data_IF_252154485275
#
_entry.id   IF_252154485275
#
_cell.length_a   1.000
_cell.length_b   1.000
_cell.length_c   1.000
_cell.angle_alpha   90.00
_cell.angle_beta   90.00
_cell.angle_gamma   90.00
#
_symmetry.space_group_name_H-M   'P 1'
#
loop_
_entity.id
_entity.type
_entity.pdbx_description
1 polymer ?
#
# COMPACT_ATOMS: atom_id res chain seq x y z
N UNK A 1 -29.99 -4.36 58.25
CA UNK A 1 -29.53 -3.89 57.15
C UNK A 1 -29.98 -4.70 56.26
N UNK A 2 -30.86 -4.85 55.31
CA UNK A 2 -31.73 -5.27 53.85
C UNK A 2 -30.46 -5.13 53.13
N UNK A 3 -29.76 -6.19 52.34
CA UNK A 3 -29.14 -6.27 51.10
C UNK A 3 -30.36 -6.58 50.57
N UNK A 4 -30.95 -5.94 49.58
CA UNK A 4 -31.83 -5.78 48.60
C UNK A 4 -31.09 -7.03 47.64
N UNK A 5 -31.20 -8.00 47.22
CA UNK A 5 -30.40 -9.14 46.15
C UNK A 5 -30.67 -8.97 44.98
N UNK A 6 -31.94 -8.50 44.88
CA UNK A 6 -32.71 -8.41 43.49
C UNK A 6 -32.12 -6.63 42.91
N UNK A 7 -31.26 -5.84 43.53
CA UNK A 7 -30.47 -4.61 42.94
C UNK A 7 -29.47 -5.21 42.82
N UNK A 8 -28.79 -5.99 43.50
CA UNK A 8 -27.35 -6.45 43.17
C UNK A 8 -27.28 -7.55 42.06
N UNK A 9 -28.31 -8.32 42.17
CA UNK A 9 -28.21 -9.09 40.77
C UNK A 9 -28.74 -8.29 39.55
N UNK A 10 -29.73 -7.29 39.58
CA UNK A 10 -29.62 -6.05 38.04
C UNK A 10 -28.76 -5.90 37.66
N UNK A 11 -27.62 -5.06 39.09
CA UNK A 11 -26.74 -4.58 38.59
C UNK A 11 -25.40 -5.22 37.89
N UNK A 12 -25.14 -6.67 38.64
CA UNK A 12 -24.69 -7.13 38.23
C UNK A 12 -25.17 -7.28 36.25
N UNK A 13 -26.41 -7.74 35.67
CA UNK A 13 -26.63 -8.08 34.68
C UNK A 13 -26.53 -6.41 33.98
N UNK A 14 -26.87 -5.09 34.32
CA UNK A 14 -25.86 -4.36 34.00
C UNK A 14 -25.14 -4.84 33.35
N UNK A 15 -24.09 -4.68 34.23
CA UNK A 15 -22.88 -4.40 34.01
C UNK A 15 -22.81 -5.50 32.84
N UNK A 16 -22.60 -7.36 32.60
CA UNK A 16 -22.33 -8.01 31.65
C UNK A 16 -23.38 -7.57 30.63
N UNK A 17 -24.17 -7.11 30.25
CA UNK A 17 -24.74 -6.73 29.17
C UNK A 17 -23.72 -5.51 28.74
N UNK A 18 -23.49 -4.30 29.32
CA UNK A 18 -22.75 -3.00 28.81
C UNK A 18 -21.37 -3.97 28.11
N UNK A 19 -20.64 -4.88 29.13
CA UNK A 19 -19.58 -5.28 28.74
C UNK A 19 -19.86 -5.83 27.57
N UNK A 20 -20.85 -6.57 27.07
CA UNK A 20 -21.29 -7.68 25.91
C UNK A 20 -21.26 -6.58 24.74
N UNK A 21 -21.77 -5.64 25.22
CA UNK A 21 -22.33 -3.94 24.19
C UNK A 21 -20.47 -3.25 23.56
N UNK A 22 -19.75 -3.39 24.48
CA UNK A 22 -17.99 -2.82 24.77
C UNK A 22 -17.65 -3.79 23.24
N UNK A 23 -17.80 -4.85 23.87
CA UNK A 23 -17.11 -5.93 23.36
C UNK A 23 -17.50 -6.17 21.74
N UNK A 24 -19.21 -5.77 21.31
CA UNK A 24 -19.71 -5.65 19.98
C UNK A 24 -19.16 -4.75 19.63
N UNK A 25 -19.12 -3.61 19.96
CA UNK A 25 -18.70 -2.13 19.34
C UNK A 25 -17.73 -2.06 19.20
N UNK A 26 -16.64 -2.79 19.78
CA UNK A 26 -15.11 -2.94 19.51
C UNK A 26 -15.03 -3.76 18.27
N UNK A 27 -15.53 -5.01 18.19
CA UNK A 27 -15.08 -5.85 16.94
C UNK A 27 -15.47 -5.09 15.91
N UNK A 28 -16.65 -4.46 15.81
CA UNK A 28 -17.05 -3.69 14.26
C UNK A 28 -16.11 -2.31 14.48
N UNK A 29 -15.10 -1.88 15.14
CA UNK A 29 -14.67 -0.95 15.18
C UNK A 29 -13.20 -1.57 14.49
N UNK A 30 -12.70 -3.01 14.71
CA UNK A 30 -11.78 -3.52 14.13
C UNK A 30 -12.11 -4.19 13.02
N UNK A 31 -13.64 -4.20 12.44
CA UNK A 31 -13.68 -5.13 11.21
C UNK A 31 -14.04 -3.41 10.35
N UNK A 32 -14.09 -2.77 10.68
CA UNK A 32 -14.25 -1.53 9.86
C UNK A 32 -12.70 -0.48 9.62
N UNK A 33 -11.79 -0.50 10.68
CA UNK A 33 -10.84 -0.40 10.16
C UNK A 33 -9.92 -1.47 9.78
N UNK A 34 -10.13 -2.69 9.92
CA UNK A 34 -9.12 -3.75 8.76
C UNK A 34 -9.92 -3.20 7.30
N UNK A 35 -11.02 -3.47 6.92
CA UNK A 35 -11.91 -3.31 5.59
C UNK A 35 -11.08 -1.00 5.10
N UNK A 36 -11.13 -0.96 5.96
CA UNK A 36 -10.83 0.84 5.48
C UNK A 36 -9.34 1.17 5.50
N UNK A 37 -8.35 0.20 5.87
CA UNK A 37 -6.66 0.45 5.55
C UNK A 37 -6.68 -0.80 4.47
N UNK A 38 -7.57 -1.76 3.70
CA UNK A 38 -7.66 -2.76 3.25
C UNK A 38 -8.01 -1.69 1.81
N UNK A 39 -8.37 -1.18 1.95
CA UNK A 39 -9.69 0.10 1.37
C UNK A 39 -8.73 1.19 0.16
N UNK A 40 -7.97 1.94 1.54
CA UNK A 40 -6.61 2.67 1.42
C UNK A 40 -5.83 2.43 0.93
N UNK A 41 -5.29 1.46 1.27
CA UNK A 41 -3.82 0.65 0.42
C UNK A 41 -4.07 -0.27 -0.98
N UNK A 42 -5.11 -0.44 -1.04
CA UNK A 42 -5.72 -1.00 -2.08
C UNK A 42 -5.97 0.66 -3.63
N UNK A 43 -6.56 1.81 -2.62
CA UNK A 43 -6.53 3.20 -3.42
C UNK A 43 -7.44 3.28 -3.46
N UNK A 44 -8.40 2.77 -3.09
CA UNK A 44 -10.08 3.14 -3.29
C UNK A 44 -10.35 4.00 -2.16
N UNK A 45 -10.00 5.19 -2.21
CA UNK A 45 -10.18 6.16 -1.21
C UNK A 45 -11.70 6.97 -1.01
N UNK A 46 -12.59 6.65 -2.26
CA UNK A 46 -13.73 6.59 -2.18
C UNK A 46 -14.37 5.85 -1.50
N UNK A 47 -14.34 4.69 -1.57
CA UNK A 47 -14.96 3.42 -0.66
C UNK A 47 -14.21 3.49 0.58
N UNK A 48 -13.24 3.63 1.05
CA UNK A 48 -12.24 3.74 2.48
C UNK A 48 -12.79 4.66 3.32
N UNK A 49 -13.37 5.54 3.04
CA UNK A 49 -13.90 6.94 4.13
C UNK A 49 -15.21 6.59 4.57
N UNK A 50 -15.96 5.54 4.38
CA UNK A 50 -17.18 5.20 4.97
C UNK A 50 -16.79 4.15 6.16
N UNK A 51 -15.91 3.36 5.61
CA UNK A 51 -15.16 2.43 6.75
C UNK A 51 -14.06 3.18 7.78
N UNK A 52 -13.52 4.10 7.66
CA UNK A 52 -12.25 4.88 7.92
C UNK A 52 -12.75 5.93 9.13
N UNK A 53 -13.94 6.43 8.82
CA UNK A 53 -14.74 7.05 9.73
C UNK A 53 -14.89 6.77 10.99
N UNK A 54 -15.33 5.47 11.05
CA UNK A 54 -15.74 4.26 11.88
C UNK A 54 -14.28 4.43 13.24
N UNK A 55 -13.39 4.13 12.75
CA UNK A 55 -11.78 4.08 13.85
C UNK A 55 -11.50 5.54 14.20
N UNK A 56 -11.38 6.46 12.75
CA UNK A 56 -10.79 7.41 13.46
C UNK A 56 -12.00 8.59 14.58
N UNK A 57 -13.35 8.69 13.85
CA UNK A 57 -13.76 8.88 15.08
C UNK A 57 -14.22 8.03 16.56
N UNK A 58 -13.23 6.96 16.76
CA UNK A 58 -12.94 6.00 17.90
C UNK A 58 -11.96 6.30 18.66
N UNK A 59 -11.51 7.45 17.93
CA UNK A 59 -9.52 8.05 17.97
C UNK A 59 -8.81 7.50 17.79
N UNK A 60 -8.93 6.48 16.55
CA UNK A 60 -7.94 5.96 15.94
C UNK A 60 -6.73 7.07 14.94
N UNK A 61 -5.61 6.97 15.43
CA UNK A 61 -5.01 8.26 14.63
C UNK A 61 -4.50 7.82 13.68
N UNK A 62 -4.32 5.89 13.52
CA UNK A 62 -4.31 5.85 11.92
C UNK A 62 -5.12 5.98 10.91
N UNK A 63 -6.28 5.69 11.10
CA UNK A 63 -7.37 5.98 10.72
C UNK A 63 -7.48 7.88 10.33
N UNK A 64 -7.37 8.29 11.45
CA UNK A 64 -7.90 10.00 11.30
C UNK A 64 -6.42 10.08 10.08
N UNK A 65 -5.46 9.54 10.46
CA UNK A 65 -4.39 10.24 9.40
C UNK A 65 -4.77 9.39 7.51
N UNK A 66 -4.90 7.99 7.60
CA UNK A 66 -5.60 7.73 6.47
C UNK A 66 -7.13 8.67 6.32
N UNK A 67 -7.21 8.81 6.60
CA UNK A 67 -9.11 9.47 6.62
C UNK A 67 -8.93 10.89 5.90
N UNK A 68 -7.95 12.08 6.42
CA UNK A 68 -6.79 12.66 5.80
C UNK A 68 -6.84 12.99 4.48
N UNK A 69 -5.72 11.95 4.74
CA UNK A 69 -5.14 11.54 3.12
C UNK A 69 -6.70 11.20 1.95
N UNK A 70 -7.31 10.49 2.33
CA UNK A 70 -8.45 9.90 1.82
C UNK A 70 -8.96 11.19 0.90
N UNK A 71 -9.57 12.59 2.08
CA UNK A 71 -10.15 13.77 1.70
C UNK A 71 -9.07 14.45 1.12
N UNK A 72 -7.88 14.99 1.26
CA UNK A 72 -6.54 15.42 0.29
C UNK A 72 -6.39 14.85 -0.98
N UNK A 73 -6.62 13.71 -1.10
CA UNK A 73 -6.72 13.03 -2.72
C UNK A 73 -8.06 13.71 -3.45
N UNK A 74 -9.25 13.57 -2.62
CA UNK A 74 -10.55 13.54 -3.38
C UNK A 74 -10.21 15.26 -3.67
N UNK A 75 -9.83 16.00 -2.80
CA UNK A 75 -9.98 16.98 -2.99
C UNK A 75 -8.66 17.83 -3.92
N UNK A 76 -8.17 17.12 -4.19
CA UNK A 76 -6.36 17.27 -4.47
C UNK A 76 -5.56 18.40 -4.17
N UNK A 77 -6.20 18.74 -2.71
CA UNK A 77 -5.14 19.84 -1.70
C UNK A 77 -5.28 19.36 -0.49
N UNK A 78 -4.79 19.92 0.22
CA UNK A 78 -4.87 19.66 1.99
C UNK A 78 -6.04 20.85 2.51
N UNK A 79 -6.91 20.44 1.99
CA UNK A 79 -8.53 20.93 2.66
C UNK A 79 -8.95 21.09 3.94
N UNK A 80 -9.67 22.41 4.29
CA UNK A 80 -10.14 21.97 5.69
C UNK A 80 -10.41 20.39 6.28
N UNK A 81 -11.24 20.10 5.62
CA UNK A 81 -11.73 18.38 6.14
C UNK A 81 -10.82 17.65 6.19
N UNK A 82 -9.70 17.83 4.75
CA UNK A 82 -8.15 16.67 5.29
C UNK A 82 -8.06 17.12 6.64
N UNK A 83 -7.32 18.45 6.90
CA UNK A 83 -6.78 19.32 8.19
C UNK A 83 -7.58 18.58 9.34
N UNK A 84 -8.63 18.79 9.54
CA UNK A 84 -9.38 18.48 10.75
C UNK A 84 -9.04 16.94 11.49
N UNK A 85 -9.06 15.73 10.30
CA UNK A 85 -8.66 14.76 11.02
C UNK A 85 -7.22 14.69 10.85
N UNK A 86 -6.07 15.25 10.33
CA UNK A 86 -4.63 15.37 10.49
C UNK A 86 -4.25 16.03 11.89
N UNK A 87 -5.29 17.46 12.13
CA UNK A 87 -5.67 17.96 13.64
C UNK A 87 -5.42 16.70 14.59
N UNK A 88 -6.53 16.14 14.24
CA UNK A 88 -6.90 14.73 15.55
C UNK A 88 -5.49 13.55 15.60
N UNK A 89 -5.69 13.55 14.88
CA UNK A 89 -4.36 12.45 14.56
C UNK A 89 -2.81 13.06 15.08
N UNK A 90 -2.45 14.25 14.96
CA UNK A 90 -1.32 15.12 15.59
C UNK A 90 -1.40 15.35 16.73
N UNK A 91 -2.53 15.59 17.44
CA UNK A 91 -2.83 15.35 18.84
C UNK A 91 -2.39 14.07 19.49
N UNK A 92 -2.00 13.14 18.52
CA UNK A 92 -1.47 11.96 19.13
C UNK A 92 -0.38 11.61 18.94
N UNK A 93 0.44 12.50 18.34
CA UNK A 93 1.89 12.87 18.15
C UNK A 93 2.61 12.14 16.65
N UNK A 94 1.48 11.41 16.18
CA UNK A 94 1.44 11.04 14.86
C UNK A 94 2.12 11.80 13.34
N UNK A 95 3.36 11.34 13.77
CA UNK A 95 4.34 12.29 12.74
C UNK A 95 4.31 12.99 11.48
N UNK A 96 3.17 11.85 10.52
CA UNK A 96 3.04 12.59 9.18
C UNK A 96 1.74 13.22 9.09
N UNK A 97 1.33 13.33 10.15
CA UNK A 97 -0.23 14.11 10.32
C UNK A 97 0.23 15.72 10.49
N UNK A 98 1.36 15.64 11.16
CA UNK A 98 2.26 17.22 11.82
C UNK A 98 2.71 17.43 10.62
N UNK A 99 3.50 16.90 10.01
CA UNK A 99 4.18 17.06 8.53
C UNK A 99 2.75 17.81 7.57
N UNK A 100 1.68 17.28 7.16
CA UNK A 100 0.82 17.69 6.39
C UNK A 100 0.37 18.84 7.01
N UNK A 101 0.02 18.91 8.28
CA UNK A 101 -0.57 20.50 8.27
C UNK A 101 0.19 21.84 8.26
N UNK A 102 2.08 21.70 8.22
CA UNK A 102 2.79 22.27 7.78
C UNK A 102 2.68 23.21 7.90
N UNK A 103 2.13 23.50 9.50
CA UNK A 103 2.07 25.01 10.45
C UNK A 103 3.60 24.57 11.16
N UNK A 104 4.21 25.86 11.71
CA UNK A 104 5.46 26.15 12.02
C UNK A 104 5.36 25.40 13.65
N UNK A 105 4.35 25.41 14.76
CA UNK A 105 4.42 24.33 15.36
C UNK A 105 4.10 22.60 15.05
N UNK A 106 3.22 22.68 14.27
CA UNK A 106 3.40 21.37 14.05
C UNK A 106 4.99 20.84 13.30
N UNK A 107 5.35 21.34 12.48
CA UNK A 107 6.61 20.70 12.15
C UNK A 107 7.64 20.34 12.90
N UNK A 108 7.80 21.89 13.76
CA UNK A 108 8.87 22.07 15.23
C UNK A 108 8.49 19.97 15.89
N UNK A 109 7.39 20.14 15.78
CA UNK A 109 6.88 19.27 17.01
C UNK A 109 7.11 17.80 16.14
N UNK A 110 7.24 17.70 14.88
CA UNK A 110 7.25 16.54 14.37
C UNK A 110 8.59 16.16 13.84
N UNK A 111 9.16 17.40 13.86
CA UNK A 111 10.79 17.09 13.84
C UNK A 111 11.52 16.65 14.97
N UNK A 112 10.96 17.01 16.12
CA UNK A 112 11.01 16.95 17.70
C UNK A 112 11.02 15.50 17.96
N UNK A 113 9.60 14.88 17.32
CA UNK A 113 9.18 13.53 17.43
C UNK A 113 10.38 12.84 16.46
N UNK A 114 10.48 13.25 15.29
CA UNK A 114 11.20 12.62 13.99
C UNK A 114 12.51 11.83 14.61
N UNK A 115 13.20 13.11 15.08
CA UNK A 115 14.70 12.68 15.76
C UNK A 115 14.85 11.95 16.83
N UNK A 116 14.36 12.12 17.92
CA UNK A 116 13.84 11.18 19.15
C UNK A 116 14.07 10.12 18.79
N UNK A 117 12.77 9.62 17.82
CA UNK A 117 12.58 8.10 17.25
C UNK A 117 14.35 7.71 16.33
N UNK A 118 14.78 8.58 15.21
CA UNK A 118 15.85 8.33 14.91
C UNK A 118 17.06 8.21 15.45
N UNK A 119 17.57 8.59 16.19
CA UNK A 119 18.46 8.62 17.43
C UNK A 119 18.36 7.58 18.38
N UNK A 120 17.19 6.91 18.36
CA UNK A 120 16.60 5.01 18.66
C UNK A 120 16.58 4.35 17.99
N UNK A 121 17.15 4.33 16.05
CA UNK A 121 17.88 3.49 15.24
C UNK A 121 16.58 3.65 14.54
N UNK A 122 15.00 4.49 14.51
CA UNK A 122 14.09 3.86 13.63
C UNK A 122 14.24 4.62 12.20
N UNK A 123 14.66 3.14 11.14
CA UNK A 123 14.51 3.87 10.29
C UNK A 123 13.60 4.56 9.12
N UNK A 124 12.50 4.18 9.88
CA UNK A 124 10.80 5.27 9.33
C UNK A 124 11.14 6.31 9.49
N UNK A 125 11.78 6.53 11.16
CA UNK A 125 12.06 8.14 11.49
C UNK A 125 12.87 8.74 10.85
N UNK A 126 13.56 8.18 10.43
CA UNK A 126 15.41 8.46 9.38
C UNK A 126 14.88 9.29 8.27
N UNK A 127 13.70 8.64 7.45
CA UNK A 127 13.05 9.07 6.45
C UNK A 127 12.64 9.94 6.55
N UNK A 128 11.32 10.49 7.53
CA UNK A 128 10.45 11.12 8.18
C UNK A 128 11.41 12.58 8.56
N UNK A 129 12.74 12.45 9.06
CA UNK A 129 13.87 13.62 8.86
C UNK A 129 14.40 13.93 7.72
N UNK A 130 14.59 12.88 6.61
CA UNK A 130 14.70 13.25 5.20
C UNK A 130 13.69 14.29 4.88
N UNK A 131 12.57 13.77 4.89
CA UNK A 131 11.37 14.36 4.47
C UNK A 131 11.09 15.57 4.87
N UNK A 132 11.35 15.95 6.30
CA UNK A 132 11.37 17.41 6.88
C UNK A 132 12.39 18.61 6.31
N UNK A 133 13.93 18.17 6.37
CA UNK A 133 14.66 18.57 5.89
C UNK A 133 15.37 18.45 4.75
N UNK A 134 15.02 17.70 4.17
CA UNK A 134 15.62 17.30 2.43
C UNK A 134 17.05 17.01 2.90
N UNK A 135 17.56 16.89 4.12
CA UNK A 135 19.06 16.43 4.28
C UNK A 135 19.37 14.97 3.72
N UNK A 136 19.95 14.80 2.15
CA UNK A 136 20.00 13.64 2.23
C UNK A 136 21.19 12.71 3.01
N UNK A 137 21.58 12.75 4.10
CA UNK A 137 21.73 11.97 5.39
C UNK A 137 21.59 11.41 5.51
N UNK A 138 20.09 12.04 6.29
CA UNK A 138 19.35 11.54 6.92
C UNK A 138 18.37 10.11 6.05
N UNK A 139 18.17 10.50 5.04
CA UNK A 139 17.85 8.88 3.77
C UNK A 139 18.74 8.24 3.65
N UNK A 140 20.00 8.45 4.06
CA UNK A 140 21.44 7.60 3.55
C UNK A 140 21.16 6.46 5.20
N UNK A 141 20.83 7.21 6.19
CA UNK A 141 20.61 6.74 7.53
C UNK A 141 19.30 6.09 7.28
N UNK A 142 18.89 6.18 6.81
CA UNK A 142 17.22 5.66 6.77
C UNK A 142 17.47 3.95 6.28
N UNK A 143 18.12 4.02 5.23
CA UNK A 143 18.69 3.06 3.91
C UNK A 143 19.90 2.24 4.98
N UNK A 144 20.39 2.74 5.71
CA UNK A 144 21.71 2.04 6.49
C UNK A 144 20.95 1.40 7.49
N UNK A 145 19.77 1.45 8.18
CA UNK A 145 18.74 1.07 9.14
C UNK A 145 17.73 0.26 8.33
N UNK A 146 18.00 -0.66 7.95
CA UNK A 146 17.32 -1.49 6.27
C UNK A 146 15.85 -1.18 6.29
N UNK A 147 15.70 0.36 6.61
CA UNK A 147 14.44 0.98 6.10
C UNK A 147 13.74 0.72 4.52
N UNK A 148 13.16 -0.12 4.18
CA UNK A 148 12.80 -0.83 2.60
C UNK A 148 12.15 0.31 1.77
N UNK A 149 11.37 1.35 2.48
CA UNK A 149 11.43 2.48 1.66
C UNK A 149 12.10 3.60 1.62
N UNK A 150 13.00 3.67 2.74
CA UNK A 150 14.20 4.52 2.82
C UNK A 150 15.42 4.27 1.57
N UNK A 151 15.72 3.04 1.45
CA UNK A 151 16.30 2.44 0.32
C UNK A 151 16.13 2.78 -1.30
N UNK A 152 14.46 2.36 -1.26
CA UNK A 152 13.58 2.75 -2.87
C UNK A 152 14.04 4.76 -2.76
N UNK A 153 13.42 5.28 -1.69
CA UNK A 153 13.64 6.90 -2.52
C UNK A 153 15.12 6.67 -2.45
N UNK A 154 15.99 6.37 -1.66
CA UNK A 154 17.71 6.88 -1.70
C UNK A 154 17.70 6.12 -3.49
N UNK A 155 17.63 5.50 -3.73
CA UNK A 155 17.42 4.91 -5.11
C UNK A 155 17.14 5.67 -5.89
N UNK A 156 15.92 6.20 -6.15
CA UNK A 156 15.21 7.08 -6.57
C UNK A 156 16.00 8.55 -6.86
N UNK A 157 16.16 9.07 -5.70
CA UNK A 157 17.55 10.26 -5.56
C UNK A 157 18.69 9.96 -6.22
N UNK A 158 19.63 9.09 -5.95
CA UNK A 158 20.40 8.84 -6.67
C UNK A 158 20.56 8.78 -8.29
N UNK A 159 19.30 7.92 -8.60
CA UNK A 159 19.11 7.87 -10.10
C UNK A 159 18.75 9.22 -11.06
N UNK A 160 18.00 9.98 -10.27
CA UNK A 160 17.42 11.31 -10.43
C UNK A 160 18.49 12.58 -10.57
N UNK A 161 19.11 12.29 -9.71
CA UNK A 161 19.89 13.32 -9.39
C UNK A 161 21.53 13.07 -9.49
N UNK A 162 21.93 13.31 -10.57
CA UNK A 162 23.21 13.03 -10.80
C UNK A 162 24.34 13.77 -10.30
N UNK A 163 24.13 14.73 -9.64
CA UNK A 163 25.29 15.35 -8.84
C UNK A 163 25.39 14.52 -7.45
N UNK A 164 24.79 13.86 -6.89
CA UNK A 164 24.86 13.08 -5.88
C UNK A 164 26.00 11.98 -5.89
N UNK A 165 25.86 11.26 -6.96
CA UNK A 165 27.01 10.26 -7.75
C UNK A 165 27.46 10.88 -9.08
N UNK A 166 28.47 11.53 -9.43
CA UNK A 166 28.40 11.92 -10.61
C UNK A 166 28.76 10.86 -11.63
N UNK A 167 29.59 9.97 -11.18
CA UNK A 167 30.09 8.83 -11.82
C UNK A 167 28.97 7.91 -12.11
N UNK A 168 28.73 7.72 -13.36
CA UNK A 168 27.35 7.02 -13.84
C UNK A 168 27.53 5.38 -13.60
N UNK A 169 28.38 4.91 -13.77
CA UNK A 169 29.16 3.34 -13.42
C UNK A 169 28.84 3.12 -11.94
N UNK A 170 29.44 4.08 -11.10
CA UNK A 170 29.35 3.62 -9.38
C UNK A 170 27.61 4.59 -8.78
N UNK A 171 27.09 5.36 -9.84
CA UNK A 171 25.52 5.40 -9.51
C UNK A 171 24.96 4.44 -9.87
N UNK A 172 24.41 3.90 -10.98
CA UNK A 172 24.49 2.77 -11.65
C UNK A 172 24.31 1.62 -10.91
N UNK A 173 25.86 0.84 -10.15
CA UNK A 173 25.72 0.27 -9.05
C UNK A 173 25.08 0.49 -7.45
N UNK A 174 25.31 1.78 -7.30
CA UNK A 174 24.48 2.28 -6.09
C UNK A 174 23.17 2.17 -6.12
N UNK A 175 22.47 2.26 -7.21
CA UNK A 175 20.80 2.45 -7.39
C UNK A 175 20.40 1.00 -7.32
N UNK A 176 21.32 0.23 -7.89
CA UNK A 176 20.59 -1.28 -8.32
C UNK A 176 20.91 -2.42 -6.83
N UNK A 177 21.86 -1.97 -6.24
CA UNK A 177 22.30 -2.26 -4.85
C UNK A 177 21.05 -1.66 -3.84
N UNK A 178 20.65 -0.86 -3.52
CA UNK A 178 19.75 -0.23 -2.54
C UNK A 178 18.04 -1.05 -3.15
N UNK A 179 18.16 -0.89 -4.83
CA UNK A 179 16.74 -1.66 -5.40
C UNK A 179 16.97 -2.93 -4.42
N UNK A 180 17.72 -3.67 -4.66
CA UNK A 180 18.02 -5.38 -4.51
C UNK A 180 17.61 -5.70 -3.05
N UNK A 181 18.48 -4.93 -2.24
CA UNK A 181 18.01 -4.69 -0.86
C UNK A 181 16.94 -4.70 -0.38
N UNK A 182 16.14 -3.63 -0.93
CA UNK A 182 14.48 -3.51 -0.59
C UNK A 182 13.75 -4.45 -1.20
N UNK A 183 14.46 -5.07 -2.52
CA UNK A 183 13.25 -5.98 -2.97
C UNK A 183 14.21 -7.14 -2.21
N UNK A 184 14.70 -7.57 -2.38
CA UNK A 184 14.79 -9.25 -1.41
C UNK A 184 14.96 -9.17 0.09
N UNK A 185 14.04 -7.87 1.04
CA UNK A 185 13.30 -7.38 1.89
C UNK A 185 11.83 -7.29 1.54
N UNK A 186 11.50 -7.78 0.78
CA UNK A 186 9.75 -7.82 0.37
C UNK A 186 8.90 -6.43 0.33
N UNK A 187 9.99 -5.45 -0.64
CA UNK A 187 9.36 -3.98 -0.95
C UNK A 187 8.77 -4.05 -2.52
N UNK A 188 7.91 -3.83 -2.90
CA UNK A 188 7.35 -4.42 -4.46
C UNK A 188 7.55 -3.24 -5.33
N UNK A 189 7.62 -2.64 -5.05
CA UNK A 189 8.07 -1.06 -5.80
C UNK A 189 9.27 -1.41 -5.97
N UNK A 190 10.40 -1.81 -5.30
CA UNK A 190 11.58 -1.90 -5.43
C UNK A 190 12.09 -3.39 -5.94
N UNK A 191 10.96 -4.57 -6.23
CA UNK A 191 11.05 -5.34 -6.84
C UNK A 191 11.28 -4.91 -7.84
N UNK A 192 10.08 -4.48 -8.54
CA UNK A 192 9.69 -3.72 -10.01
C UNK A 192 10.90 -3.04 -10.54
N UNK A 193 11.18 -1.84 -9.88
CA UNK A 193 12.04 -1.22 -10.54
C UNK A 193 13.40 -1.72 -10.55
N UNK A 194 13.79 -3.09 -9.73
CA UNK A 194 15.19 -3.69 -9.95
C UNK A 194 15.02 -4.55 -11.33
N UNK A 195 14.13 -5.91 -11.35
CA UNK A 195 13.61 -6.41 -12.16
C UNK A 195 14.08 -5.70 -13.76
N UNK A 196 13.47 -4.51 -14.01
CA UNK A 196 13.75 -3.64 -15.17
C UNK A 196 15.05 -3.18 -15.06
N UNK A 197 15.69 -3.12 -14.92
CA UNK A 197 17.19 -2.28 -14.34
C UNK A 197 18.23 -3.10 -14.84
N UNK A 198 19.13 -3.17 -15.72
CA UNK A 198 20.38 -3.50 -16.54
C UNK A 198 21.08 -4.49 -15.10
N UNK A 199 21.63 -5.68 -15.00
CA UNK A 199 21.60 -6.06 -16.55
C UNK A 199 20.22 -7.05 -16.36
N UNK A 200 19.36 -7.24 -15.51
CA UNK A 200 17.84 -8.07 -15.16
C UNK A 200 16.90 -7.98 -16.13
N UNK A 201 16.75 -6.23 -16.79
CA UNK A 201 15.74 -6.08 -17.80
C UNK A 201 15.73 -6.93 -18.67
N UNK A 202 16.62 -7.71 -19.86
CA UNK A 202 16.62 -8.62 -20.59
C UNK A 202 16.69 -10.14 -20.15
N UNK A 203 16.39 -10.28 -18.84
CA UNK A 203 16.40 -12.11 -17.87
C UNK A 203 14.93 -12.08 -17.62
N UNK A 204 13.99 -12.63 -18.53
CA UNK A 204 12.62 -12.94 -18.64
C UNK A 204 12.47 -13.77 -17.65
N UNK A 205 13.60 -14.99 -17.16
CA UNK A 205 13.30 -15.75 -15.66
C UNK A 205 13.21 -14.90 -14.18
N UNK A 206 14.18 -13.86 -14.61
CA UNK A 206 14.83 -13.30 -13.65
C UNK A 206 13.22 -12.40 -12.80
N UNK A 207 12.52 -11.84 -14.23
CA UNK A 207 11.64 -10.80 -13.99
C UNK A 207 10.48 -11.70 -13.92
N UNK A 208 10.33 -12.66 -14.37
CA UNK A 208 9.40 -13.41 -13.81
C UNK A 208 9.22 -13.97 -12.40
N UNK A 209 10.30 -14.39 -11.68
CA UNK A 209 10.74 -14.12 -10.30
C UNK A 209 9.86 -13.09 -9.59
N UNK A 210 10.49 -12.02 -10.05
CA UNK A 210 9.82 -10.96 -9.32
C UNK A 210 8.71 -10.45 -9.28
N UNK A 211 7.86 -10.77 -10.45
CA UNK A 211 6.50 -10.49 -10.49
C UNK A 211 6.04 -11.84 -9.58
N UNK A 212 5.96 -13.01 -9.54
CA UNK A 212 5.41 -13.76 -8.89
C UNK A 212 5.58 -13.92 -7.46
N UNK A 213 6.57 -13.12 -6.79
CA UNK A 213 7.15 -12.85 -5.30
C UNK A 213 5.82 -11.45 -5.06
N UNK A 214 5.76 -10.42 -6.16
CA UNK A 214 5.00 -9.19 -5.59
C UNK A 214 3.36 -9.59 -6.04
N UNK A 215 2.82 -10.57 -7.07
CA UNK A 215 1.60 -11.61 -6.71
C UNK A 215 1.28 -12.17 -5.25
N UNK A 216 2.34 -12.82 -4.93
CA UNK A 216 2.52 -13.73 -3.20
C UNK A 216 2.01 -12.74 -2.25
N UNK A 217 2.27 -10.93 -2.64
CA UNK A 217 2.06 -9.70 -1.51
C UNK A 217 0.60 -9.40 -2.33
N UNK A 218 -0.04 -9.79 -2.82
CA UNK A 218 -1.37 -9.47 -3.42
C UNK A 218 -0.63 -7.81 -4.22
N UNK A 219 0.52 -7.34 -4.84
CA UNK A 219 0.43 -6.16 -5.49
C UNK A 219 -0.74 -6.21 -6.47
N UNK A 220 -1.69 -5.04 -6.58
CA UNK A 220 -2.63 -5.30 -7.48
C UNK A 220 -1.83 -5.19 -8.80
N UNK A 221 -0.87 -4.24 -8.97
CA UNK A 221 -0.21 -3.92 -10.50
C UNK A 221 0.24 -5.21 -10.82
N UNK A 222 1.27 -6.01 -10.04
CA UNK A 222 1.65 -7.33 -10.04
C UNK A 222 0.28 -8.29 -10.49
N UNK A 223 -0.26 -8.02 -10.09
CA UNK A 223 -1.52 -9.35 -10.20
C UNK A 223 -2.02 -8.95 -11.62
N UNK A 224 -2.36 -7.56 -11.76
CA UNK A 224 -3.12 -7.35 -13.38
C UNK A 224 -1.98 -7.86 -14.14
N UNK A 225 -0.49 -7.28 -14.35
CA UNK A 225 0.55 -7.82 -15.22
C UNK A 225 0.60 -9.37 -15.76
N UNK A 226 0.45 -9.97 -14.30
CA UNK A 226 0.32 -11.30 -14.38
C UNK A 226 -0.50 -12.14 -14.89
N UNK A 227 -1.79 -11.28 -14.94
CA UNK A 227 -2.85 -11.58 -15.87
C UNK A 227 -3.17 -11.64 -17.08
N UNK A 228 -2.55 -10.16 -17.38
CA UNK A 228 -2.61 -10.59 -19.03
C UNK A 228 -1.38 -10.89 -19.98
N UNK A 229 0.09 -11.48 -18.83
CA UNK A 229 1.22 -12.12 -19.07
C UNK A 229 0.41 -13.31 -19.79
N UNK A 230 -0.25 -13.96 -18.93
CA UNK A 230 -0.93 -15.30 -19.40
C UNK A 230 -2.06 -15.30 -20.17
N UNK A 231 -2.84 -14.05 -20.03
CA UNK A 231 -3.81 -14.19 -21.25
C UNK A 231 -3.76 -13.63 -22.99
N UNK A 232 -2.92 -12.71 -22.99
CA UNK A 232 -2.25 -12.40 -24.15
C UNK A 232 -1.51 -13.55 -24.93
N UNK A 233 -1.71 -13.87 -26.26
CA UNK A 233 -1.16 -14.37 -26.90
C UNK A 233 0.13 -13.52 -27.98
N UNK A 234 1.57 -14.26 -26.98
CA UNK A 234 2.94 -13.36 -27.57
C UNK A 234 3.62 -13.97 -28.53
N UNK A 235 2.83 -15.26 -28.72
CA UNK A 235 4.32 -16.31 -30.08
C UNK A 235 4.60 -15.59 -30.99
N UNK A 236 3.63 -14.63 -31.98
CA UNK A 236 4.48 -14.08 -32.59
C UNK A 236 4.95 -13.14 -33.13
N UNK A 237 5.31 -12.56 -31.70
CA UNK A 237 6.34 -11.31 -31.23
C UNK A 237 7.44 -11.66 -30.32
N UNK A 238 8.30 -12.60 -30.49
CA UNK A 238 9.34 -12.83 -29.71
C UNK A 238 9.99 -11.79 -28.87
N UNK A 239 10.33 -10.70 -28.71
CA UNK A 239 10.43 -9.58 -28.00
C UNK A 239 9.22 -8.81 -27.20
N UNK A 240 7.66 -9.37 -27.29
CA UNK A 240 6.32 -9.12 -26.93
C UNK A 240 6.46 -9.60 -25.45
N UNK A 241 6.94 -10.78 -25.22
CA UNK A 241 6.73 -11.74 -24.14
C UNK A 241 7.60 -11.27 -22.90
N UNK A 242 6.98 -10.17 -22.18
CA UNK A 242 7.78 -9.50 -21.40
C UNK A 242 8.66 -10.94 -20.08
N UNK A 243 7.78 -11.64 -20.19
CA UNK A 243 8.32 -12.51 -19.21
C UNK A 243 8.58 -13.69 -19.28
N UNK A 244 7.86 -14.25 -20.71
CA UNK A 244 7.75 -15.43 -21.02
C UNK A 244 7.20 -16.60 -20.57
N UNK A 245 5.65 -16.47 -20.52
CA UNK A 245 4.65 -17.33 -19.88
C UNK A 245 4.13 -18.04 -21.21
N UNK A 246 3.84 -19.08 -20.76
CA UNK A 246 2.72 -20.07 -21.43
C UNK A 246 1.46 -19.29 -21.61
N UNK A 247 0.76 -19.60 -22.83
CA UNK A 247 -0.71 -18.47 -22.81
C UNK A 247 -1.72 -19.76 -21.40
N UNK A 248 -2.22 -19.22 -20.27
CA UNK A 248 -3.50 -19.67 -19.47
C UNK A 248 -4.37 -18.58 -19.67
N UNK A 249 -5.27 -18.62 -20.42
CA UNK A 249 -6.34 -18.21 -20.45
C UNK A 249 -7.58 -17.91 -19.40
N UNK A 250 -7.44 -19.13 -18.77
CA UNK A 250 -8.67 -19.01 -17.64
C UNK A 250 -7.77 -18.31 -16.04
N UNK A 251 -6.96 -18.78 -16.50
CA UNK A 251 -5.72 -17.88 -15.04
C UNK A 251 -5.79 -16.13 -15.48
N UNK A 252 -5.09 -16.44 -16.58
CA UNK A 252 -5.05 -14.94 -16.99
C UNK A 252 -6.08 -14.01 -16.70
N UNK A 253 -7.34 -14.15 -17.81
CA UNK A 253 -9.05 -13.77 -17.19
C UNK A 253 -8.99 -13.42 -15.80
N UNK A 254 -9.12 -14.78 -14.86
CA UNK A 254 -9.25 -14.85 -13.39
C UNK A 254 -8.25 -13.85 -12.63
N UNK A 255 -7.59 -13.51 -12.72
CA UNK A 255 -6.26 -12.35 -12.63
C UNK A 255 -7.12 -11.27 -12.62
N UNK A 256 -7.37 -10.47 -13.98
CA UNK A 256 -7.94 -9.04 -14.32
C UNK A 256 -9.09 -9.23 -14.10
N UNK A 257 -10.31 -9.97 -13.94
CA UNK A 257 -11.75 -9.81 -13.51
C UNK A 257 -11.31 -9.80 -11.96
N UNK A 258 -10.26 -10.16 -11.12
CA UNK A 258 -10.24 -9.89 -9.67
C UNK A 258 -10.01 -8.39 -9.62
N UNK A 259 -8.63 -8.34 -10.41
CA UNK A 259 -8.41 -6.86 -10.05
C UNK A 259 -9.84 -5.87 -10.12
N UNK A 260 -10.34 -6.01 -11.41
CA UNK A 260 -11.61 -5.11 -11.79
C UNK A 260 -12.85 -5.54 -11.13
N UNK A 261 -12.86 -6.73 -10.69
CA UNK A 261 -13.97 -7.04 -9.07
C UNK A 261 -13.89 -6.09 -7.81
N UNK A 262 -12.38 -5.98 -7.74
CA UNK A 262 -11.78 -5.71 -6.71
C UNK A 262 -11.47 -3.58 -6.27
N UNK A 263 -11.69 -2.79 -7.58
CA UNK A 263 -11.48 -1.70 -7.59
C UNK A 263 -12.18 -1.29 -8.26
N UNK A 264 -12.52 0.11 -8.12
CA UNK A 264 -13.25 0.88 -8.35
C UNK A 264 -12.42 2.66 -9.76
N UNK A 265 -11.62 2.71 -8.61
CA UNK A 265 -10.45 4.27 -8.14
C UNK A 265 -9.11 3.92 -9.26
N UNK A 266 -9.04 2.59 -9.65
CA UNK A 266 -7.19 2.27 -10.30
C UNK A 266 -7.39 2.55 -11.05
N UNK A 267 -6.08 3.08 -11.42
CA UNK A 267 -5.73 3.85 -12.67
C UNK A 267 -5.94 3.31 -14.01
N UNK A 268 -5.76 1.43 -13.86
CA UNK A 268 -5.79 1.30 -15.43
C UNK A 268 -6.92 0.40 -15.09
N UNK A 269 -8.25 0.96 -14.42
CA UNK A 269 -9.40 -0.09 -14.52
C UNK A 269 -10.03 0.26 -15.99
N UNK A 270 -9.99 1.06 -16.77
CA UNK A 270 -10.58 1.14 -18.09
C UNK A 270 -9.73 0.26 -18.85
N UNK A 271 -8.61 0.21 -19.04
CA UNK A 271 -7.31 -0.61 -19.71
C UNK A 271 -8.12 -2.01 -19.67
N UNK A 272 -8.19 -2.51 -17.81
CA UNK A 272 -7.98 -3.82 -17.52
C UNK A 272 -9.84 -4.02 -17.91
N UNK A 273 -10.74 -3.74 -18.24
CA UNK A 273 -11.94 -3.78 -18.28
C UNK A 273 -11.67 -4.27 -20.02
N UNK A 274 -11.36 -3.63 -20.86
CA UNK A 274 -10.64 -3.31 -22.28
C UNK A 274 -10.63 -4.42 -22.32
N UNK A 275 -9.38 -4.78 -21.75
CA UNK A 275 -8.58 -6.16 -22.30
C UNK A 275 -9.38 -7.03 -21.97
N UNK A 276 -9.87 -7.34 -20.86
CA UNK A 276 -10.79 -8.55 -20.19
C UNK A 276 -12.23 -8.64 -21.17
N UNK A 277 -12.46 -7.78 -22.09
CA UNK A 277 -13.52 -8.14 -22.68
C UNK A 277 -12.60 -8.87 -24.07
N UNK A 278 -11.91 -7.97 -24.57
CA UNK A 278 -10.92 -8.77 -25.91
C UNK A 278 -10.91 -10.16 -25.56
N UNK A 279 -10.23 -10.75 -24.53
CA UNK A 279 -9.94 -12.20 -23.75
C UNK A 279 -11.07 -12.63 -24.05
N UNK A 280 -12.06 -12.54 -23.03
CA UNK A 280 -13.14 -12.80 -23.22
C UNK A 280 -14.50 -13.28 -24.41
N UNK A 281 -13.68 -12.77 -25.72
CA UNK A 281 -14.30 -12.82 -26.96
C UNK A 281 -13.98 -13.81 -27.36
N UNK A 282 -12.76 -14.13 -27.17
CA UNK A 282 -12.16 -15.69 -27.67
C UNK A 282 -11.95 -16.79 -26.79
N UNK A 283 -12.91 -17.00 -25.47
CA UNK A 283 -13.21 -18.22 -24.61
C UNK A 283 -14.72 -18.69 -24.67
N UNK A 284 -14.72 -19.55 -23.90
CA UNK A 284 -15.96 -20.13 -23.79
C UNK A 284 -16.66 -20.49 -22.88
N UNK A 285 -17.54 -19.93 -22.81
CA UNK A 285 -18.75 -19.85 -21.24
C UNK A 285 -17.90 -20.73 -20.19
N UNK A 286 -17.77 -21.84 -20.25
CA UNK A 286 -17.09 -23.27 -18.95
C UNK A 286 -15.64 -22.36 -18.42
N UNK A 287 -14.98 -21.90 -19.68
CA UNK A 287 -13.60 -21.18 -19.08
C UNK A 287 -14.10 -20.02 -18.49
N UNK A 288 -14.65 -19.15 -18.48
CA UNK A 288 -15.38 -17.68 -17.90
C UNK A 288 -15.51 -18.24 -16.71
N UNK A 289 -16.39 -19.24 -16.56
CA UNK A 289 -16.75 -20.02 -15.29
C UNK A 289 -15.96 -20.49 -14.22
N UNK A 290 -14.59 -20.89 -15.29
CA UNK A 290 -13.66 -21.45 -13.95
C UNK A 290 -12.30 -20.43 -13.63
N UNK A 291 -12.46 -19.26 -14.37
CA UNK A 291 -11.66 -18.41 -14.62
C UNK A 291 -12.07 -17.46 -13.13
N UNK A 292 -13.75 -17.44 -13.19
CA UNK A 292 -14.08 -16.56 -11.94
C UNK A 292 -14.59 -17.93 -11.05
N UNK A 293 -14.08 -18.54 -10.97
CA UNK A 293 -14.00 -19.92 -9.78
C UNK A 293 -12.72 -19.72 -9.23
N UNK A 294 -12.07 -19.61 -10.00
CA UNK A 294 -10.41 -19.50 -10.04
C UNK A 294 -9.80 -18.24 -8.63
N UNK A 295 -10.58 -16.73 -9.72
CA UNK A 295 -10.41 -15.74 -8.80
C UNK A 295 -11.23 -15.40 -7.78
N UNK A 296 -12.26 -16.06 -7.54
CA UNK A 296 -12.92 -16.09 -5.99
C UNK A 296 -12.32 -17.16 -4.95
N UNK A 297 -11.77 -18.10 -5.68
CA UNK A 297 -10.53 -18.82 -4.66
C UNK A 297 -9.72 -17.98 -4.18
N UNK A 298 -9.19 -17.13 -5.07
CA UNK A 298 -7.97 -16.04 -4.99
C UNK A 298 -8.11 -15.43 -3.95
N UNK A 299 -8.79 -14.43 -3.98
CA UNK A 299 -9.37 -13.49 -2.63
C UNK A 299 -9.44 -14.28 -1.88
N UNK A 300 -9.94 -15.63 -1.47
CA UNK A 300 -10.01 -16.12 -0.03
C UNK A 300 -8.87 -16.92 0.33
N UNK A 301 -7.73 -16.98 -0.45
CA UNK A 301 -6.41 -17.93 -0.05
C UNK A 301 -5.00 -16.76 -0.03
N UNK A 302 -5.53 -15.52 -0.57
CA UNK A 302 -4.50 -14.49 -0.32
C UNK A 302 -4.75 -13.20 0.52
N UNK A 303 -4.03 -12.24 0.48
CA UNK A 303 -3.97 -10.97 1.23
C UNK A 303 -4.83 -9.91 0.92
N UNK A 304 -5.54 -9.13 1.07
CA UNK A 304 -5.87 -8.06 0.27
C UNK A 304 -5.05 -7.32 -0.74
N UNK A 305 -5.44 -6.82 -1.94
CA UNK A 305 -4.65 -6.26 -3.07
C UNK A 305 -4.41 -4.81 -2.13
N UNK A 306 -3.38 -4.89 -2.90
CA UNK A 306 -2.50 -3.26 -2.59
C UNK A 306 -1.70 -2.28 -3.47
N UNK A 307 -1.55 -0.92 -3.62
CA UNK A 307 -0.84 -0.64 -4.15
C UNK A 307 0.34 -0.56 -3.81
N UNK A 308 1.12 -0.75 -2.50
CA UNK A 308 2.23 -0.48 -2.16
C UNK A 308 2.79 1.23 -2.05
N UNK A 309 1.65 2.05 -1.72
CA UNK A 309 1.89 3.47 -2.36
C UNK A 309 3.13 3.41 -1.04
N UNK A 310 3.86 5.08 -0.79
CA UNK A 310 4.77 5.67 -0.41
C UNK A 310 4.09 6.35 0.59
N UNK A 311 4.87 6.37 1.81
CA UNK A 311 4.01 6.53 3.18
C UNK A 311 3.66 8.16 3.03
N UNK A 312 3.95 8.91 2.52
CA UNK A 312 4.42 10.42 2.57
C UNK A 312 4.43 10.80 1.22
N UNK A 313 5.33 10.45 0.04
CA UNK A 313 5.75 11.14 -0.85
C UNK A 313 4.89 10.53 -2.10
N UNK A 314 4.22 10.99 -3.03
CA UNK A 314 3.22 10.98 -3.62
C UNK A 314 4.10 10.60 -5.18
N UNK A 315 5.69 10.69 -5.09
CA UNK A 315 6.75 10.48 -6.33
C UNK A 315 6.18 8.89 -7.03
N UNK A 316 5.46 9.27 -8.30
CA UNK A 316 5.56 8.52 -9.33
C UNK A 316 6.91 8.28 -10.40
#
# INVERSE_FOLDING_TARGET
>A
MYTHPDALTMLFGFLENLTLLIKSVQQQQEIAKKRGMELYNLGEFTHAEAYLKVPACAGDATAQFALGEVFRRQDKAVSEEAKKWYRLAAAQDHVYALMRLADEASLKKAKTLAQAAADGGSGEAMLQMYELTQDIEWLKKSAEANFQEGQYILALRYDKDTTLISDAVVRHAAVNDLLKKAADAGFPKAMLWYSNRRPGSNDKAAKRQWLEKRVQLSDVNAVLDYGYALAFDYTDEEDANEYGYEQDLVKGYGLIWLVIDSTRDFLQLDTAISNLAQIGGGMTAAQIESATTFAQEWKRTHGALSEYRLTYNDAR
#
